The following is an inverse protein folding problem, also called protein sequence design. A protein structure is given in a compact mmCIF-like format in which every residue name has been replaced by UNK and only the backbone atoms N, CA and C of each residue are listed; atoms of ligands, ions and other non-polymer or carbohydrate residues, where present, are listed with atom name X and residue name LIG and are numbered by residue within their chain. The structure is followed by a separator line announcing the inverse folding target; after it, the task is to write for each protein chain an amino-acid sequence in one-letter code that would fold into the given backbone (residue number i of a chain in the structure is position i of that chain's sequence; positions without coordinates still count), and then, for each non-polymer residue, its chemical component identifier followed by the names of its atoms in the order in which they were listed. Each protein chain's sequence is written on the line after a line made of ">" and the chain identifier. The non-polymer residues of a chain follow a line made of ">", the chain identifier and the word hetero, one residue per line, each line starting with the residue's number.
data_IF_882311716048
#
_entry.id   IF_882311716048
#
_cell.length_a   1.000
_cell.length_b   1.000
_cell.length_c   1.000
_cell.angle_alpha   90.00
_cell.angle_beta   90.00
_cell.angle_gamma   90.00
#
_symmetry.space_group_name_H-M   'P 1'
#
loop_
_entity.id
_entity.type
_entity.pdbx_description
1 polymer ?
#
# COMPACT_ATOMS: atom_id res chain seq x y z
N UNK A 1 -18.35 12.78 16.81
CA UNK A 1 -17.26 12.01 16.23
C UNK A 1 -17.74 11.07 15.07
N UNK A 2 -18.64 10.73 14.61
CA UNK A 2 -18.99 10.21 13.17
C UNK A 2 -18.02 10.54 12.24
N UNK A 3 -17.84 12.10 12.17
CA UNK A 3 -17.24 12.00 10.94
C UNK A 3 -15.49 11.78 10.50
N UNK A 4 -15.62 12.21 12.17
CA UNK A 4 -13.90 11.27 12.07
C UNK A 4 -13.34 10.04 12.16
N UNK A 5 -14.70 9.55 12.46
CA UNK A 5 -14.57 7.66 12.22
C UNK A 5 -14.53 7.54 10.54
N UNK A 6 -15.72 8.17 9.92
CA UNK A 6 -15.88 7.69 8.77
C UNK A 6 -14.38 8.25 7.53
N UNK A 7 -13.82 9.55 7.79
CA UNK A 7 -12.42 9.93 7.38
C UNK A 7 -11.36 9.27 7.44
N UNK A 8 -11.59 8.74 9.22
CA UNK A 8 -10.33 7.28 9.28
C UNK A 8 -9.92 6.08 7.87
N UNK A 9 -11.60 5.95 8.52
CA UNK A 9 -12.44 4.37 7.15
C UNK A 9 -11.71 4.70 5.48
N UNK A 10 -12.43 5.86 5.55
CA UNK A 10 -12.16 6.27 3.95
C UNK A 10 -10.99 5.90 3.90
N UNK A 11 -9.89 7.00 4.38
CA UNK A 11 -8.09 6.80 4.42
C UNK A 11 -7.78 5.45 4.15
N UNK A 12 -7.88 4.64 5.09
CA UNK A 12 -7.52 2.90 5.32
C UNK A 12 -8.11 2.34 4.23
N UNK A 13 -9.52 2.65 4.09
CA UNK A 13 -9.79 2.09 2.70
C UNK A 13 -9.21 2.34 1.31
N UNK A 14 -9.07 3.91 1.03
CA UNK A 14 -8.66 4.04 -0.24
C UNK A 14 -6.77 3.96 -0.21
N UNK A 15 -6.15 4.33 0.79
CA UNK A 15 -4.57 3.83 0.54
C UNK A 15 -4.08 2.19 0.65
N UNK A 16 -4.99 1.71 1.56
CA UNK A 16 -4.73 0.27 2.07
C UNK A 16 -5.18 -0.78 1.62
N UNK A 17 -6.27 -0.62 0.72
CA UNK A 17 -6.82 -1.49 -0.05
C UNK A 17 -7.20 -1.25 -1.76
N UNK A 18 -7.71 0.06 -1.63
CA UNK A 18 -7.80 -0.04 -3.02
C UNK A 18 -6.85 1.21 -3.96
N UNK A 19 -6.17 1.59 -3.94
CA UNK A 19 -5.21 2.06 -4.39
C UNK A 19 -4.19 0.83 -4.86
N UNK A 20 -3.90 -0.32 -3.54
CA UNK A 20 -3.26 -1.36 -4.33
C UNK A 20 -2.94 -2.71 -4.77
N UNK A 21 -4.31 -2.45 -5.24
CA UNK A 21 -5.35 -3.61 -5.87
C UNK A 21 -5.88 -2.96 -6.73
N UNK A 22 -6.64 -1.82 -7.29
CA UNK A 22 -6.93 -1.19 -8.48
C UNK A 22 -6.42 -1.69 -9.83
N UNK A 23 -7.02 -2.32 -10.29
CA UNK A 23 -6.42 -2.63 -11.79
C UNK A 23 -5.76 -1.73 -12.69
N UNK A 24 -4.70 -1.87 -13.23
CA UNK A 24 -4.07 -1.05 -14.27
C UNK A 24 -4.28 -1.20 -15.68
N UNK A 25 -4.59 -0.11 -16.69
CA UNK A 25 -4.63 -0.13 -17.90
C UNK A 25 -3.15 -0.67 -18.19
N UNK A 26 -3.34 -1.91 -18.87
CA UNK A 26 -1.72 -2.03 -19.77
C UNK A 26 -2.48 -1.79 -21.24
N UNK A 27 -1.83 -1.05 -22.11
CA UNK A 27 -1.73 -1.21 -23.54
C UNK A 27 -3.44 -1.31 -23.95
N UNK A 28 -3.75 -0.82 -23.03
CA UNK A 28 -5.68 0.19 -23.53
C UNK A 28 -6.53 -1.08 -23.08
N UNK A 29 -6.22 -2.45 -22.07
CA UNK A 29 -7.38 -3.16 -21.33
C UNK A 29 -6.72 -3.33 -20.47
N UNK A 30 -7.67 -3.56 -19.19
CA UNK A 30 -7.42 -3.61 -17.78
C UNK A 30 -6.97 -5.02 -17.63
N UNK A 31 -5.57 -4.36 -16.96
CA UNK A 31 -4.99 -5.87 -16.38
C UNK A 31 -5.86 -6.84 -15.57
N UNK A 32 -6.57 -7.69 -16.15
CA UNK A 32 -7.36 -8.75 -15.67
C UNK A 32 -6.76 -9.66 -14.62
N UNK A 33 -5.11 -9.57 -14.53
CA UNK A 33 -4.15 -10.50 -13.40
C UNK A 33 -3.64 -9.50 -12.07
N UNK A 34 -4.30 -8.49 -11.83
CA UNK A 34 -4.12 -8.38 -10.48
C UNK A 34 -4.57 -9.53 -9.77
N UNK A 35 -3.95 -10.83 -9.45
CA UNK A 35 -4.00 -11.82 -8.23
C UNK A 35 -4.19 -10.76 -6.89
N UNK A 36 -5.19 -11.27 -6.03
CA UNK A 36 -5.35 -10.78 -4.45
C UNK A 36 -3.76 -11.29 -4.13
N UNK A 37 -3.03 -11.90 -4.48
CA UNK A 37 -2.04 -11.93 -4.20
C UNK A 37 -0.62 -11.06 -4.31
N UNK A 38 -1.03 -10.31 -5.73
CA UNK A 38 -0.34 -9.08 -6.07
C UNK A 38 -0.40 -7.73 -6.00
N UNK A 39 -0.67 -7.48 -4.65
CA UNK A 39 -0.82 -5.96 -4.22
C UNK A 39 0.49 -5.48 -4.82
N UNK A 40 0.00 -4.28 -4.83
CA UNK A 40 1.50 -2.91 -5.57
C UNK A 40 1.63 -2.30 -4.14
N UNK A 41 2.74 -1.86 -4.13
CA UNK A 41 3.29 -0.67 -3.02
C UNK A 41 3.42 0.59 -3.80
N UNK A 42 2.87 1.30 -2.89
CA UNK A 42 3.26 3.31 -3.29
C UNK A 42 4.33 3.89 -3.66
N UNK A 43 4.54 4.37 -4.54
CA UNK A 43 5.70 5.10 -4.86
C UNK A 43 6.79 5.84 -3.94
N UNK A 44 5.52 6.34 -2.81
CA UNK A 44 6.10 7.60 -2.12
C UNK A 44 6.90 7.61 -1.43
N UNK A 45 7.60 8.45 -0.50
CA UNK A 45 8.90 8.73 0.62
C UNK A 45 7.94 7.86 1.45
N UNK A 46 8.76 8.16 2.82
CA UNK A 46 8.68 8.04 4.08
C UNK A 46 7.75 8.97 4.20
N UNK A 47 7.92 9.80 4.32
CA UNK A 47 7.35 10.94 5.32
C UNK A 47 5.46 11.09 4.79
N UNK A 48 5.47 11.00 3.29
CA UNK A 48 4.08 10.81 2.17
C UNK A 48 3.50 9.76 3.28
N UNK A 49 4.06 8.16 2.77
CA UNK A 49 3.23 7.21 3.61
C UNK A 49 3.14 6.97 4.33
N UNK A 50 3.80 7.37 5.48
CA UNK A 50 3.53 7.62 7.19
C UNK A 50 1.83 8.39 7.11
N UNK A 51 2.03 9.65 6.32
CA UNK A 51 1.06 10.80 6.39
C UNK A 51 -0.38 10.08 5.92
N UNK A 52 -0.61 9.67 5.21
CA UNK A 52 -1.00 8.54 4.26
C UNK A 52 -1.29 7.80 4.64
N UNK A 53 -0.98 6.18 5.20
CA UNK A 53 -1.28 5.85 5.66
C UNK A 53 -0.25 4.42 7.05
N UNK A 54 0.08 5.58 7.58
CA UNK A 54 1.00 4.75 8.85
C UNK A 54 2.06 3.51 8.16
N UNK A 55 2.18 4.05 6.72
CA UNK A 55 3.32 3.05 5.70
C UNK A 55 2.65 1.66 5.16
N UNK A 56 0.87 1.50 5.55
CA UNK A 56 0.22 0.02 4.79
C UNK A 56 0.04 0.50 3.45
N UNK A 57 0.62 1.50 3.05
CA UNK A 57 0.31 2.05 1.37
C UNK A 57 1.79 0.68 0.61
N UNK A 58 2.77 0.78 1.89
CA UNK A 58 3.45 -0.45 1.15
C UNK A 58 3.29 -1.94 1.43
N UNK A 59 1.97 -2.07 0.42
CA UNK A 59 1.29 -3.40 0.47
C UNK A 59 2.08 -4.62 0.27
N UNK A 60 2.52 -4.20 -0.71
CA UNK A 60 3.60 -5.90 -0.95
C UNK A 60 4.73 -5.92 0.25
N UNK A 61 5.46 -5.40 0.78
CA UNK A 61 6.02 -5.33 1.71
C UNK A 61 5.55 -5.75 2.92
N UNK A 62 4.77 -5.27 3.44
CA UNK A 62 3.26 -5.74 4.25
C UNK A 62 2.62 -7.20 4.40
N UNK A 63 2.88 -7.73 3.35
CA UNK A 63 2.43 -9.00 2.74
C UNK A 63 3.65 -9.53 3.11
N UNK A 64 4.90 -9.41 2.49
CA UNK A 64 6.05 -9.91 2.58
C UNK A 64 6.55 -10.37 4.42
N UNK A 65 6.56 -9.40 4.96
CA UNK A 65 6.71 -9.53 5.99
C UNK A 65 5.95 -9.30 7.25
N UNK A 66 4.67 -9.84 7.28
CA UNK A 66 3.62 -9.14 8.20
C UNK A 66 3.82 -9.44 9.51
N UNK A 67 5.32 -9.56 10.01
CA UNK A 67 5.74 -9.13 11.37
C UNK A 67 5.84 -7.78 11.52
N UNK A 68 6.05 -7.58 10.28
CA UNK A 68 7.18 -6.09 10.59
C UNK A 68 5.89 -4.79 11.01
N UNK A 69 6.57 -4.12 12.14
CA UNK A 69 5.26 -3.05 12.80
C UNK A 69 5.66 -1.98 11.69
N UNK A 70 4.12 -1.35 12.10
CA UNK A 70 4.00 -0.27 10.79
C UNK A 70 5.08 0.69 10.69
N UNK A 71 5.73 0.78 12.15
CA UNK A 71 6.66 2.16 12.00
C UNK A 71 8.20 1.31 10.91
N UNK A 72 8.12 0.52 10.66
CA UNK A 72 9.34 -0.31 10.93
C UNK A 72 9.40 -0.68 9.05
N UNK A 73 8.28 -0.64 8.31
CA UNK A 73 7.79 -0.90 7.33
C UNK A 73 8.55 0.25 5.82
N UNK A 74 9.11 1.22 5.99
CA UNK A 74 9.56 1.94 5.26
C UNK A 74 11.04 0.76 4.98
N UNK A 75 11.79 0.37 6.42
CA UNK A 75 12.68 -0.27 5.90
C UNK A 75 12.97 -1.27 5.28
N UNK A 76 11.49 -2.59 5.31
CA UNK A 76 11.27 -3.21 4.53
C UNK A 76 10.89 -3.01 3.02
N UNK A 77 10.56 -2.14 2.71
CA UNK A 77 10.51 -1.11 1.52
C UNK A 77 11.70 -0.92 1.04
N UNK A 78 12.84 -0.39 1.36
CA UNK A 78 14.62 -0.12 1.74
C UNK A 78 15.11 -1.68 1.03
N UNK A 79 14.73 -2.60 2.03
CA UNK A 79 15.42 -4.29 1.75
C UNK A 79 14.56 -4.70 0.18
N UNK A 80 13.30 -4.42 -0.05
CA UNK A 80 13.02 -4.96 -1.27
C UNK A 80 13.58 -4.48 -2.11
N UNK A 81 14.22 -3.10 -2.11
CA UNK A 81 14.30 -2.00 -3.08
C UNK A 81 16.06 -2.71 -3.60
N UNK A 82 16.56 -3.33 -2.58
CA UNK A 82 18.38 -3.81 -2.91
C UNK A 82 18.16 -4.96 -3.10
N UNK A 83 17.01 -5.87 -3.32
CA UNK A 83 16.49 -7.41 -3.51
C UNK A 83 16.50 -7.44 -5.16
N UNK A 84 15.54 -6.52 -5.57
CA UNK A 84 15.47 -6.35 -7.12
C UNK A 84 16.32 -5.70 -7.38
#
# INVERSE_FOLDING_TARGET
>A
MLICGLCSSLRLFYFGTYIPHRPELVDGKFDQAVSWEKSKSASANRLVSFLCCYHFDYHWEHHRWPYAPWWDLWKCKELTKKIN
#
